data_IF_724813311949
#
_entry.id   IF_724813311949
#
_cell.length_a   1.000
_cell.length_b   1.000
_cell.length_c   1.000
_cell.angle_alpha   90.00
_cell.angle_beta   90.00
_cell.angle_gamma   90.00
#
_symmetry.space_group_name_H-M   'P 1'
#
loop_
_entity.id
_entity.type
_entity.pdbx_description
1 polymer ?
#
# COMPACT_ATOMS: atom_id res chain seq x y z
N UNK A 1 20.55 9.90 5.78
CA UNK A 1 19.47 10.21 5.08
C UNK A 1 19.34 10.67 4.02
N UNK A 2 20.15 11.53 2.25
CA UNK A 2 20.00 11.68 1.53
C UNK A 2 20.11 9.83 0.76
N UNK A 3 21.13 9.49 0.75
CA UNK A 3 21.07 8.43 0.06
C UNK A 3 20.36 7.56 -0.01
N UNK A 4 19.29 7.13 1.18
CA UNK A 4 17.83 6.43 1.07
C UNK A 4 16.54 7.01 0.48
N UNK A 5 16.61 8.55 0.60
CA UNK A 5 15.64 9.10 -0.74
C UNK A 5 16.01 8.86 -1.71
N UNK A 6 16.96 9.22 -1.91
CA UNK A 6 17.31 8.62 -3.37
C UNK A 6 17.17 7.36 -3.96
N UNK A 7 17.12 6.52 -3.02
CA UNK A 7 16.81 4.65 -3.23
C UNK A 7 15.27 4.82 -3.38
N UNK A 8 14.55 5.53 -3.09
CA UNK A 8 13.30 5.84 -3.09
C UNK A 8 12.89 5.94 -4.31
N UNK A 9 13.40 7.15 -4.63
CA UNK A 9 13.26 7.68 -5.98
C UNK A 9 13.68 6.37 -7.10
N UNK A 10 14.59 5.87 -7.04
CA UNK A 10 15.23 5.43 -8.27
C UNK A 10 14.10 4.05 -7.91
N UNK A 11 13.91 3.63 -7.25
CA UNK A 11 13.21 2.30 -7.06
C UNK A 11 11.82 2.51 -7.60
N UNK A 12 11.20 3.75 -7.47
CA UNK A 12 10.12 4.27 -8.50
C UNK A 12 10.21 4.96 -9.78
N UNK A 13 11.51 5.44 -9.95
CA UNK A 13 11.66 5.46 -11.67
C UNK A 13 12.05 4.10 -12.22
N UNK A 14 12.42 3.31 -11.51
CA UNK A 14 13.19 2.09 -12.84
C UNK A 14 12.51 1.06 -12.18
N UNK A 15 11.57 1.05 -11.76
CA UNK A 15 10.33 -0.01 -11.19
C UNK A 15 11.37 -1.02 -10.18
N UNK A 16 10.91 -2.34 -9.82
CA UNK A 16 11.17 -3.28 -8.76
C UNK A 16 11.39 -4.23 -9.42
N UNK A 17 12.55 -5.25 -9.62
CA UNK A 17 12.75 -6.38 -9.88
C UNK A 17 11.52 -7.48 -9.34
N UNK A 18 11.84 -8.74 -10.55
CA UNK A 18 10.42 -9.46 -9.69
C UNK A 18 11.24 -11.01 -10.99
N UNK A 19 11.25 -12.16 -9.71
CA UNK A 19 11.86 -13.56 -10.61
C UNK A 19 10.11 -14.09 -10.76
N UNK A 20 10.56 -14.60 -11.65
CA UNK A 20 9.37 -15.76 -12.10
C UNK A 20 9.64 -17.20 -12.29
N UNK A 21 9.59 -18.46 -11.22
CA UNK A 21 9.87 -19.70 -11.34
C UNK A 21 8.73 -20.50 -12.27
N UNK A 22 9.68 -21.30 -13.50
CA UNK A 22 8.13 -21.69 -14.62
C UNK A 22 8.39 -23.46 -14.29
N UNK A 23 9.05 -23.93 -13.13
CA UNK A 23 9.31 -25.22 -12.73
C UNK A 23 11.41 -24.78 -12.88
N UNK A 24 11.40 -25.65 -14.29
CA UNK A 24 13.10 -25.54 -14.25
C UNK A 24 13.76 -23.90 -15.01
N UNK A 25 13.06 -23.46 -15.25
CA UNK A 25 13.38 -21.86 -15.90
C UNK A 25 13.22 -20.70 -14.91
N UNK A 26 13.76 -20.36 -14.71
CA UNK A 26 13.74 -18.77 -14.21
C UNK A 26 14.24 -17.04 -15.22
N UNK A 27 12.92 -16.78 -14.58
CA UNK A 27 12.61 -15.48 -16.01
C UNK A 27 12.84 -14.11 -14.64
N UNK A 28 14.26 -13.07 -15.58
CA UNK A 28 13.80 -11.90 -13.99
C UNK A 28 13.05 -10.76 -15.21
N UNK A 29 12.15 -10.19 -14.43
CA UNK A 29 11.95 -8.92 -15.34
C UNK A 29 11.53 -7.75 -14.03
N UNK A 30 11.14 -6.39 -15.02
CA UNK A 30 10.81 -5.12 -14.00
C UNK A 30 9.79 -4.98 -13.80
N UNK A 31 9.06 -4.59 -13.22
CA UNK A 31 7.43 -3.92 -12.64
C UNK A 31 7.47 -2.88 -12.16
N UNK A 32 6.01 -2.05 -12.28
CA UNK A 32 5.95 -0.79 -11.46
C UNK A 32 4.65 -1.14 -10.42
N UNK A 33 4.40 -2.20 -10.11
CA UNK A 33 3.78 -2.30 -8.71
C UNK A 33 4.69 -2.46 -7.73
N UNK A 34 4.20 -1.66 -6.87
CA UNK A 34 4.84 -1.80 -5.01
C UNK A 34 4.38 -2.21 -3.98
N UNK A 35 2.85 -2.48 -3.76
CA UNK A 35 2.26 -3.22 -3.05
C UNK A 35 2.43 -4.68 -2.80
N UNK A 36 2.41 -5.50 -2.31
CA UNK A 36 2.40 -6.78 -1.92
C UNK A 36 0.99 -7.69 -2.44
N UNK A 37 -0.30 -6.98 -2.48
CA UNK A 37 -1.10 -7.32 -2.96
C UNK A 37 -1.26 -7.26 -4.33
N UNK A 38 -0.40 -6.31 -4.62
CA UNK A 38 -0.07 -6.12 -6.47
C UNK A 38 0.38 -7.09 -7.10
N UNK A 39 1.43 -7.32 -6.26
CA UNK A 39 2.60 -9.01 -6.80
C UNK A 39 1.90 -10.24 -7.00
N UNK A 40 1.10 -10.17 -5.84
CA UNK A 40 0.63 -11.31 -5.94
C UNK A 40 -0.47 -11.48 -7.04
N UNK A 41 -1.18 -10.39 -6.79
CA UNK A 41 -1.92 -10.36 -8.44
C UNK A 41 -1.80 -10.92 -9.26
N UNK A 42 -0.20 -10.51 -9.64
CA UNK A 42 0.65 -10.67 -10.36
C UNK A 42 1.12 -12.06 -10.87
N UNK A 43 1.44 -12.37 -10.19
CA UNK A 43 1.67 -13.54 -10.01
C UNK A 43 1.01 -14.32 -10.35
N UNK A 44 -0.43 -14.80 -9.52
CA UNK A 44 -1.50 -15.66 -9.79
C UNK A 44 -2.29 -15.11 -11.29
N UNK A 45 -1.98 -13.79 -11.90
CA UNK A 45 -1.99 -13.82 -13.83
C UNK A 45 -1.41 -14.54 -14.51
N UNK A 46 0.21 -14.69 -14.11
CA UNK A 46 1.44 -14.91 -14.26
C UNK A 46 0.85 -17.12 -14.81
N UNK A 47 0.67 -17.06 -13.61
CA UNK A 47 0.50 -18.55 -13.08
C UNK A 47 -0.96 -19.16 -14.24
N UNK A 48 -1.98 -18.55 -14.16
CA UNK A 48 -3.18 -18.39 -15.08
C UNK A 48 -2.72 -18.85 -16.54
N UNK A 49 -1.77 -17.55 -16.88
CA UNK A 49 -1.29 -17.60 -18.25
C UNK A 49 -0.88 -18.73 -19.12
N UNK A 50 0.25 -18.86 -18.01
CA UNK A 50 1.05 -20.26 -17.96
C UNK A 50 0.60 -21.56 -18.11
N UNK A 51 -0.73 -21.63 -17.38
CA UNK A 51 -1.47 -22.69 -17.65
C UNK A 51 -2.22 -22.57 -18.28
N UNK A 52 -1.96 -21.89 -19.66
CA UNK A 52 -3.08 -21.47 -20.62
C UNK A 52 -2.46 -21.53 -21.98
N UNK A 53 -1.04 -22.09 -21.79
CA UNK A 53 -0.28 -21.94 -22.64
C UNK A 53 0.65 -21.33 -23.07
N UNK A 54 0.59 -20.04 -22.39
CA UNK A 54 1.05 -18.68 -22.97
C UNK A 54 3.34 -19.29 -22.71
N UNK A 55 3.71 -18.65 -23.66
CA UNK A 55 5.64 -18.66 -23.12
C UNK A 55 5.65 -18.09 -22.20
N UNK A 56 6.78 -18.06 -21.48
CA UNK A 56 6.82 -17.64 -20.02
C UNK A 56 7.42 -16.63 -20.52
N UNK A 57 8.46 -16.51 -21.70
CA UNK A 57 9.05 -15.31 -22.20
C UNK A 57 8.27 -13.97 -22.37
N UNK A 58 6.82 -14.27 -23.04
CA UNK A 58 5.77 -13.75 -23.00
C UNK A 58 4.81 -13.27 -22.07
N UNK A 59 4.87 -13.90 -21.14
CA UNK A 59 4.36 -13.84 -19.25
C UNK A 59 5.34 -12.37 -19.05
N UNK A 60 6.74 -12.66 -18.85
CA UNK A 60 7.62 -11.86 -18.24
C UNK A 60 7.64 -10.62 -19.30
N UNK A 61 7.27 -10.67 -20.56
CA UNK A 61 7.43 -9.03 -21.28
C UNK A 61 5.91 -8.37 -20.62
N UNK A 62 5.29 -9.35 -20.67
CA UNK A 62 3.57 -8.51 -20.17
C UNK A 62 4.01 -7.69 -18.79
N UNK A 63 4.37 -8.71 -17.91
CA UNK A 63 4.42 -8.18 -16.65
C UNK A 63 5.30 -6.96 -16.75
N UNK A 64 6.05 -6.91 -17.24
CA UNK A 64 7.01 -5.71 -17.18
C UNK A 64 6.42 -4.67 -18.05
N UNK A 65 5.03 -4.50 -18.38
CA UNK A 65 4.46 -3.34 -19.23
C UNK A 65 3.32 -2.53 -18.12
N UNK A 66 3.07 -3.72 -17.29
CA UNK A 66 1.97 -3.52 -16.32
C UNK A 66 2.14 -2.27 -14.99
N UNK A 67 1.26 -1.42 -14.82
CA UNK A 67 1.59 -0.73 -13.81
C UNK A 67 -0.05 -0.40 -13.19
N UNK A 68 0.40 0.01 -11.80
CA UNK A 68 -0.72 0.17 -10.73
C UNK A 68 -2.10 0.57 -11.22
N UNK A 69 -3.02 0.26 -10.89
CA UNK A 69 -4.32 0.61 -11.55
C UNK A 69 -4.61 1.76 -10.61
N UNK A 70 -5.04 3.27 -11.08
CA UNK A 70 -5.41 4.27 -10.00
C UNK A 70 -6.21 4.12 -9.46
N UNK A 71 -5.37 4.60 -7.97
CA UNK A 71 -6.16 4.64 -6.88
C UNK A 71 -6.24 3.08 -6.26
N UNK A 72 -5.21 2.32 -6.90
CA UNK A 72 -4.74 0.68 -5.90
C UNK A 72 -3.56 0.71 -5.93
N UNK A 73 -3.04 1.54 -4.69
CA UNK A 73 -1.74 1.48 -4.04
C UNK A 73 -0.82 1.98 -5.09
N UNK A 74 -1.26 3.18 -5.73
CA UNK A 74 -0.68 3.79 -6.85
C UNK A 74 0.22 4.40 -6.27
N UNK A 75 1.71 4.64 -6.80
CA UNK A 75 2.54 5.86 -5.58
C UNK A 75 2.73 6.69 -7.26
N UNK A 76 2.75 7.99 -6.45
CA UNK A 76 3.02 9.22 -7.42
C UNK A 76 4.27 10.03 -6.50
N UNK A 77 4.73 10.37 -7.18
CA UNK A 77 6.24 11.47 -6.67
C UNK A 77 6.11 12.76 -7.34
N UNK A 78 5.86 14.02 -6.53
CA UNK A 78 6.12 15.04 -6.98
C UNK A 78 6.96 15.87 -6.74
N UNK A 79 8.37 15.25 -6.58
CA UNK A 79 9.69 16.02 -6.33
C UNK A 79 9.78 15.89 -5.26
N UNK A 80 8.99 16.05 -4.25
CA UNK A 80 9.21 16.71 -2.63
C UNK A 80 8.47 15.32 -1.70
N UNK A 81 7.56 14.89 -2.39
CA UNK A 81 6.36 13.71 -1.47
C UNK A 81 6.46 12.68 -1.93
N UNK A 82 6.58 11.42 -1.73
CA UNK A 82 5.47 10.27 -2.20
C UNK A 82 4.48 10.03 -1.75
N UNK A 83 3.20 10.05 -2.30
CA UNK A 83 2.33 9.72 -2.45
C UNK A 83 1.36 8.01 -2.37
N UNK A 84 1.08 7.71 -1.65
CA UNK A 84 0.61 6.33 -2.59
C UNK A 84 -1.14 6.27 -1.92
N UNK A 85 -1.62 5.77 -3.27
CA UNK A 85 -2.50 6.45 -3.25
C UNK A 85 -3.55 5.20 -3.51
N UNK A 86 -4.54 4.51 -2.28
CA UNK A 86 -5.06 3.35 -2.29
C UNK A 86 -6.44 3.33 -1.96
N UNK A 87 -7.40 5.14 -2.71
CA UNK A 87 -8.35 5.36 -2.33
C UNK A 87 -9.56 4.78 -2.60
N UNK A 88 -9.40 3.67 -3.89
CA UNK A 88 -10.92 2.76 -4.16
C UNK A 88 -11.79 2.35 -3.50
N UNK A 89 -11.37 1.62 -2.76
CA UNK A 89 -11.96 0.83 -1.71
C UNK A 89 -10.78 0.33 -0.45
N UNK A 90 -11.20 0.40 0.81
CA UNK A 90 -10.22 -0.57 2.16
C UNK A 90 -10.66 -1.61 2.55
N UNK A 91 -10.47 -2.14 1.93
CA UNK A 91 -10.41 -4.20 2.56
C UNK A 91 -9.32 -4.12 3.57
N UNK A 92 -9.36 -5.31 4.48
CA UNK A 92 -8.60 -5.44 5.89
C UNK A 92 -7.11 -5.77 5.14
N UNK A 93 -6.76 -6.35 3.60
CA UNK A 93 -5.91 -6.80 3.21
C UNK A 93 -5.09 -5.97 2.09
N UNK A 94 -5.85 -4.64 2.31
CA UNK A 94 -5.51 -3.98 0.86
C UNK A 94 -4.87 -3.05 1.79
N UNK A 95 -5.48 -2.28 3.01
CA UNK A 95 -4.99 -2.03 4.27
C UNK A 95 -3.50 -2.00 4.84
N UNK A 96 -3.47 -3.43 5.28
CA UNK A 96 -2.05 -3.93 5.50
C UNK A 96 -1.37 -3.51 4.33
N UNK A 97 -1.24 -3.95 3.46
CA UNK A 97 -0.34 -3.74 2.01
C UNK A 97 0.28 -2.79 2.32
N UNK A 98 -0.97 -1.41 1.63
CA UNK A 98 -0.50 -0.19 1.92
C UNK A 98 -0.07 0.37 3.26
N UNK A 99 0.41 -0.34 4.07
CA UNK A 99 0.63 0.07 5.36
C UNK A 99 1.98 -0.35 5.26
N UNK A 100 1.94 -1.40 5.21
CA UNK A 100 3.70 -2.17 4.76
C UNK A 100 3.97 -1.23 3.39
N UNK A 101 3.47 -1.02 2.54
CA UNK A 101 4.12 -0.33 1.28
C UNK A 101 4.81 1.03 1.81
N UNK A 102 4.03 2.00 3.10
CA UNK A 102 4.44 3.26 3.56
C UNK A 102 5.52 2.42 4.41
N UNK A 103 4.95 1.86 5.17
CA UNK A 103 6.78 1.72 6.01
C UNK A 103 7.64 1.32 5.14
N UNK A 104 7.81 1.08 4.09
CA UNK A 104 9.12 0.33 3.15
C UNK A 104 9.79 1.84 2.66
N UNK A 105 9.28 3.43 2.76
CA UNK A 105 9.53 4.00 2.10
C UNK A 105 10.62 5.10 3.29
N UNK A 106 11.41 5.75 3.23
CA UNK A 106 11.74 6.63 4.17
C UNK A 106 11.32 8.25 4.61
N UNK A 107 11.74 8.36 5.83
CA UNK A 107 10.97 9.60 6.36
C UNK A 107 10.03 9.86 6.83
N UNK A 108 9.45 10.99 6.94
CA UNK A 108 8.24 10.98 7.85
C UNK A 108 7.00 10.73 7.42
N UNK A 109 6.16 9.88 7.77
CA UNK A 109 5.54 9.10 7.38
C UNK A 109 3.72 9.80 8.09
N UNK A 110 2.91 10.20 6.98
CA UNK A 110 1.54 10.43 7.12
C UNK A 110 0.51 9.85 6.79
N UNK A 111 -0.65 8.94 7.62
CA UNK A 111 -1.76 8.74 7.21
C UNK A 111 -2.85 9.44 7.00
N UNK A 112 -4.09 9.16 5.74
CA UNK A 112 -5.11 9.69 5.67
C UNK A 112 -6.20 8.84 5.33
N UNK A 113 -6.95 8.30 6.62
CA UNK A 113 -7.98 7.21 6.32
C UNK A 113 -9.35 7.20 6.71
N UNK A 114 -10.52 6.97 6.03
CA UNK A 114 -11.61 6.47 6.73
C UNK A 114 -11.96 5.50 7.64
N UNK A 115 -10.60 5.05 7.49
CA UNK A 115 -10.80 2.70 8.23
C UNK A 115 -11.26 2.06 7.00
N UNK A 116 -12.08 0.72 7.18
CA UNK A 116 -12.74 0.19 6.86
C UNK A 116 -14.13 0.48 7.03
N UNK A 117 -15.18 0.74 6.03
CA UNK A 117 -16.56 1.12 6.18
C UNK A 117 -17.36 0.17 5.86
N UNK A 118 -16.50 -1.15 5.22
CA UNK A 118 -17.66 -2.43 4.99
C UNK A 118 -17.29 -3.63 5.70
N UNK A 119 -16.97 -3.41 6.86
CA UNK A 119 -16.66 -4.57 7.66
C UNK A 119 -17.67 -4.63 8.88
N UNK A 120 -18.89 -4.76 8.52
CA UNK A 120 -20.21 -5.66 9.03
C UNK A 120 -20.08 -5.03 10.98
N UNK A 121 -20.50 -6.82 11.10
CA UNK A 121 -20.33 -6.80 12.55
C UNK A 121 -18.63 -6.52 13.31
N UNK A 122 -17.76 -7.22 12.58
CA UNK A 122 -16.32 -6.64 12.95
C UNK A 122 -15.39 -4.99 11.91
N UNK A 123 -16.59 -4.10 11.64
CA UNK A 123 -16.03 -2.89 11.32
C UNK A 123 -15.54 -2.19 12.84
N UNK A 124 -15.79 -2.63 13.86
CA UNK A 124 -15.00 -1.76 15.42
C UNK A 124 -13.51 -2.39 15.55
N UNK A 125 -13.32 -3.44 15.40
CA UNK A 125 -12.61 -4.12 15.79
C UNK A 125 -11.36 -4.30 14.98
N UNK A 126 -11.92 -4.41 13.10
CA UNK A 126 -11.03 -4.00 12.05
C UNK A 126 -10.51 -2.64 12.05
N UNK A 127 -10.84 -1.53 12.56
CA UNK A 127 -10.45 -0.37 12.59
C UNK A 127 -9.49 0.15 13.56
N UNK A 128 -9.88 -0.60 14.81
CA UNK A 128 -9.07 -1.10 16.01
C UNK A 128 -7.59 -1.13 15.55
N UNK A 129 -7.77 -2.56 15.09
CA UNK A 129 -6.60 -3.15 14.61
C UNK A 129 -5.81 -2.28 13.68
N UNK A 130 -6.43 -1.98 12.13
CA UNK A 130 -5.49 -0.35 11.49
C UNK A 130 -5.15 0.38 12.59
N UNK A 131 -5.25 0.95 13.59
CA UNK A 131 -5.21 1.99 14.37
C UNK A 131 -3.75 1.70 15.16
N UNK A 132 -3.49 0.40 15.61
CA UNK A 132 -2.32 -0.42 16.43
C UNK A 132 -1.21 -0.48 15.26
N UNK A 133 -1.76 -0.98 13.94
CA UNK A 133 -1.14 -1.05 12.59
C UNK A 133 -0.44 0.36 12.61
N UNK A 134 -0.81 1.14 12.12
CA UNK A 134 -0.47 2.85 11.65
C UNK A 134 0.23 3.34 12.99
N UNK A 135 0.17 3.06 14.22
CA UNK A 135 0.62 3.58 15.49
C UNK A 135 2.58 3.33 15.26
N UNK A 136 2.20 1.97 14.58
CA UNK A 136 4.02 1.38 14.21
C UNK A 136 4.82 2.30 13.42
N UNK A 137 4.21 2.53 12.51
CA UNK A 137 4.65 3.57 11.22
C UNK A 137 4.84 5.11 10.97
N UNK A 138 3.37 5.07 11.44
CA UNK A 138 3.06 6.82 10.89
C UNK A 138 3.85 7.40 11.96
N UNK A 139 4.04 8.89 11.91
CA UNK A 139 4.23 9.95 12.77
C UNK A 139 2.97 10.67 12.69
N UNK A 140 1.93 10.37 11.90
CA UNK A 140 0.68 11.49 11.75
C UNK A 140 -0.05 11.05 11.25
N UNK A 141 -1.37 10.85 11.70
CA UNK A 141 -2.60 9.81 11.09
C UNK A 141 -3.78 10.89 11.40
N UNK A 142 -4.30 11.36 10.23
CA UNK A 142 -5.58 11.60 9.61
C UNK A 142 -6.80 10.73 9.56
N UNK A 143 -8.09 11.12 10.77
CA UNK A 143 -9.13 9.92 10.45
C UNK A 143 -10.09 10.48 10.17
N UNK A 144 -10.80 10.16 8.43
CA UNK A 144 -11.72 10.78 8.15
C UNK A 144 -12.87 9.82 8.03
N UNK A 145 -14.10 10.29 9.05
CA UNK A 145 -15.48 10.08 9.47
C UNK A 145 -15.64 8.97 10.74
N UNK A 146 -16.97 8.27 10.20
CA UNK A 146 -17.28 7.63 11.62
C UNK A 146 -16.28 6.44 12.03
N UNK A 147 -15.63 6.11 11.71
CA UNK A 147 -14.47 4.95 12.13
C UNK A 147 -13.24 5.81 12.95
N UNK A 148 -13.53 6.87 13.62
CA UNK A 148 -12.66 7.56 13.59
C UNK A 148 -12.27 7.02 15.45
N UNK A 149 -13.15 6.86 16.29
CA UNK A 149 -12.76 6.69 17.66
C UNK A 149 -12.52 5.18 17.86
N UNK A 150 -12.68 4.10 16.78
CA UNK A 150 -12.12 2.88 16.89
C UNK A 150 -10.71 2.74 16.42
N UNK A 151 -10.42 3.43 15.29
CA UNK A 151 -8.70 3.71 15.15
C UNK A 151 -8.02 4.56 15.98
N UNK A 152 -8.73 5.32 16.65
CA UNK A 152 -8.07 6.36 17.00
C UNK A 152 -7.74 5.47 18.51
N UNK A 153 -8.60 4.88 19.29
CA UNK A 153 -8.78 4.02 20.75
C UNK A 153 -6.83 2.84 19.96
N UNK A 154 -7.11 2.10 18.72
CA UNK A 154 -5.84 1.65 18.14
C UNK A 154 -5.01 2.00 18.54
N UNK A 155 -4.88 3.38 17.86
CA UNK A 155 -3.55 4.31 18.23
C UNK A 155 -2.99 4.11 19.16
N UNK A 156 -3.98 4.95 20.48
CA UNK A 156 -3.79 4.84 21.74
C UNK A 156 -3.34 4.17 22.51
N UNK A 157 -3.90 2.80 21.97
CA UNK A 157 -3.07 1.68 22.70
C UNK A 157 -1.77 0.90 22.57
N UNK A 158 -1.10 1.54 21.39
CA UNK A 158 0.30 1.78 20.80
C UNK A 158 1.14 2.84 21.58
N UNK A 159 0.43 3.46 22.48
CA UNK A 159 1.14 4.53 22.86
C UNK A 159 1.50 5.98 21.75
N UNK A 160 0.95 6.06 20.95
CA UNK A 160 0.60 6.83 19.57
C UNK A 160 0.52 8.34 20.28
N UNK A 161 1.61 9.42 19.64
CA UNK A 161 1.08 10.79 20.50
C UNK A 161 -0.29 11.54 20.06
N UNK A 162 -1.18 11.93 21.00
CA UNK A 162 -2.81 12.71 21.12
C UNK A 162 -2.26 13.43 20.08
N UNK A 163 -1.47 14.58 19.92
CA UNK A 163 -1.47 15.50 19.62
C UNK A 163 -0.99 15.11 18.09
N UNK A 164 -0.50 14.15 17.73
CA UNK A 164 -0.03 13.88 16.36
C UNK A 164 -1.41 12.96 15.67
N UNK A 165 -2.51 13.20 16.07
CA UNK A 165 -3.61 12.38 15.33
C UNK A 165 -4.96 13.48 15.43
N UNK A 166 -5.38 13.49 13.62
CA UNK A 166 -6.42 14.59 13.81
C UNK A 166 -7.80 13.99 13.21
N UNK A 167 -8.78 14.84 13.08
CA UNK A 167 -10.07 14.22 13.19
C UNK A 167 -10.49 14.81 11.90
N UNK A 168 -10.98 14.72 10.57
CA UNK A 168 -11.77 15.45 9.47
C UNK A 168 -13.04 14.34 9.85
N UNK A 169 -14.17 15.42 9.51
CA UNK A 169 -15.62 14.85 8.78
C UNK A 169 -15.80 14.63 7.99
N UNK A 170 -14.90 15.09 6.76
CA UNK A 170 -15.24 15.12 5.47
C UNK A 170 -13.33 14.69 4.52
N UNK A 171 -13.24 14.37 3.49
CA UNK A 171 -11.88 14.68 2.78
C UNK A 171 -11.55 15.64 2.87
N UNK A 172 -12.28 16.71 1.99
CA UNK A 172 -11.95 18.09 1.83
C UNK A 172 -11.11 18.73 3.22
N UNK A 173 -11.72 17.99 4.77
CA UNK A 173 -11.40 18.93 5.74
C UNK A 173 -10.05 18.03 6.30
N UNK A 174 -10.09 17.35 5.66
CA UNK A 174 -8.24 16.76 5.95
C UNK A 174 -7.06 16.67 5.09
N UNK A 175 -7.18 18.07 4.44
CA UNK A 175 -6.12 18.45 3.04
C UNK A 175 -5.80 19.98 3.96
#
# INVERSE_FOLDING_TARGET
>A
CKSSFESDILRITNGQNFLFNFGNLFLEGKCHLFAESEIDSLCVAAGAAYSLGLMPEEIVRAASTIKSVAHRAEVKFNGNIFIIDDSYNCSTESAKSSITLLDSFFGKKMCITPGIVEGGNLQVRLNFEIGTQLAKVCDWVCIVGPNADAIEKGLLSESFHKESIFRASTPENAV
#
